data_IF_936222538888
#
_entry.id   IF_936222538888
#
_cell.length_a   1.000
_cell.length_b   1.000
_cell.length_c   1.000
_cell.angle_alpha   90.00
_cell.angle_beta   90.00
_cell.angle_gamma   90.00
#
_symmetry.space_group_name_H-M   'P 1'
#
loop_
_entity.id
_entity.type
_entity.pdbx_description
1 polymer ?
#
# COMPACT_ATOMS: atom_id res chain seq x y z
N UNK A 1 -6.21 -28.11 -18.17
CA UNK A 1 -4.85 -28.16 -17.46
C UNK A 1 -4.04 -28.36 -16.18
N UNK A 2 -3.44 -29.18 -15.81
CA UNK A 2 -3.15 -29.03 -14.44
C UNK A 2 -2.61 -28.11 -13.79
N UNK A 3 -2.19 -28.54 -12.41
CA UNK A 3 -1.69 -27.09 -11.80
C UNK A 3 -0.13 -26.41 -12.03
N UNK A 4 0.45 -27.88 -12.54
CA UNK A 4 1.83 -27.52 -12.79
C UNK A 4 1.80 -26.96 -13.89
N UNK A 5 0.76 -27.32 -15.21
CA UNK A 5 0.81 -26.48 -16.39
C UNK A 5 0.54 -24.95 -16.18
N UNK A 6 -0.41 -24.76 -15.34
CA UNK A 6 -1.24 -23.35 -14.78
C UNK A 6 0.14 -22.86 -14.36
N UNK A 7 0.74 -22.86 -13.29
CA UNK A 7 2.35 -21.87 -13.24
C UNK A 7 3.02 -22.03 -14.19
N UNK A 8 3.47 -22.59 -14.79
CA UNK A 8 4.57 -22.54 -16.15
C UNK A 8 3.49 -21.58 -17.29
N UNK A 9 2.55 -21.73 -17.40
CA UNK A 9 1.79 -20.87 -18.61
C UNK A 9 1.89 -19.46 -17.95
N UNK A 10 1.17 -19.27 -16.62
CA UNK A 10 1.38 -18.09 -16.10
C UNK A 10 2.45 -17.09 -16.01
N UNK A 11 4.02 -18.17 -15.71
CA UNK A 11 5.10 -17.97 -15.38
C UNK A 11 5.72 -16.98 -16.72
N UNK A 12 5.39 -18.24 -17.87
CA UNK A 12 5.95 -17.87 -19.14
C UNK A 12 5.03 -16.29 -19.99
N UNK A 13 3.93 -16.07 -19.69
CA UNK A 13 2.89 -15.20 -19.90
C UNK A 13 3.42 -13.85 -19.52
N UNK A 14 3.11 -14.06 -18.24
CA UNK A 14 3.56 -12.61 -17.36
C UNK A 14 5.41 -12.08 -17.73
N UNK A 15 6.38 -12.87 -18.03
CA UNK A 15 7.73 -13.00 -18.59
C UNK A 15 7.42 -12.10 -19.61
N UNK A 16 6.84 -12.83 -20.76
CA UNK A 16 6.70 -12.23 -21.85
C UNK A 16 6.10 -10.82 -21.93
N UNK A 17 5.19 -10.27 -20.87
CA UNK A 17 4.85 -8.97 -20.69
C UNK A 17 6.45 -8.47 -19.74
N UNK A 18 7.17 -9.30 -19.32
CA UNK A 18 8.17 -7.82 -18.67
C UNK A 18 7.74 -7.89 -17.34
N UNK A 19 7.10 -8.66 -16.53
CA UNK A 19 7.22 -8.72 -14.97
C UNK A 19 8.61 -9.05 -14.57
N UNK A 20 9.13 -8.73 -13.83
CA UNK A 20 10.46 -9.37 -13.28
C UNK A 20 10.16 -10.64 -12.48
N UNK A 21 9.06 -10.59 -11.62
CA UNK A 21 8.90 -11.48 -10.56
C UNK A 21 7.96 -12.39 -10.91
N UNK A 22 7.91 -13.05 -12.32
CA UNK A 22 6.95 -13.36 -13.03
C UNK A 22 6.25 -15.52 -12.24
N UNK A 23 6.89 -15.67 -12.09
CA UNK A 23 6.98 -16.85 -10.94
C UNK A 23 6.74 -16.71 -9.99
N UNK A 24 6.69 -16.19 -9.14
CA UNK A 24 6.03 -15.55 -7.50
C UNK A 24 4.61 -15.00 -7.79
N UNK A 25 4.29 -14.13 -8.98
CA UNK A 25 3.28 -13.68 -9.24
C UNK A 25 2.03 -14.98 -9.67
N UNK A 26 2.57 -15.38 -10.65
CA UNK A 26 1.81 -16.48 -11.25
C UNK A 26 1.43 -17.37 -10.33
N UNK A 27 2.15 -17.89 -9.00
CA UNK A 27 2.28 -18.70 -7.95
C UNK A 27 1.11 -17.98 -7.19
N UNK A 28 1.40 -16.50 -6.89
CA UNK A 28 -0.10 -15.82 -5.97
C UNK A 28 -1.21 -15.73 -6.47
N UNK A 29 -1.50 -15.70 -7.54
CA UNK A 29 -2.32 -15.65 -8.27
C UNK A 29 -3.33 -16.91 -8.39
N UNK A 30 -2.62 -18.00 -8.76
CA UNK A 30 -3.03 -18.89 -8.89
C UNK A 30 -3.51 -19.54 -7.44
N UNK A 31 -2.59 -19.47 -6.09
CA UNK A 31 -3.20 -19.68 -4.97
C UNK A 31 -4.47 -18.47 -4.67
N UNK A 32 -4.81 -17.51 -4.84
CA UNK A 32 -5.81 -16.81 -5.06
C UNK A 32 -6.85 -17.47 -5.43
N UNK A 33 -7.01 -17.74 -6.77
CA UNK A 33 -8.04 -17.95 -7.38
C UNK A 33 -8.12 -19.64 -6.86
N UNK A 34 -7.89 -20.69 -7.21
CA UNK A 34 -8.15 -21.66 -6.44
C UNK A 34 -8.01 -21.86 -4.76
N UNK A 35 -7.57 -21.14 -4.09
CA UNK A 35 -8.03 -20.98 -2.80
C UNK A 35 -7.20 -22.15 -1.62
N UNK A 36 -5.52 -22.32 -2.33
CA UNK A 36 -5.08 -22.91 -2.24
C UNK A 36 -3.46 -22.83 -1.33
N UNK A 37 -3.04 -24.05 -0.54
CA UNK A 37 -1.81 -23.81 -0.08
C UNK A 37 -0.96 -24.32 -0.84
N UNK A 38 0.77 -23.95 -0.78
CA UNK A 38 1.47 -24.95 -1.04
C UNK A 38 1.49 -26.66 -0.48
N UNK A 39 0.93 -26.55 0.29
CA UNK A 39 0.46 -28.35 0.91
C UNK A 39 -0.04 -29.10 -0.50
N UNK A 40 -1.41 -28.32 -0.57
CA UNK A 40 -2.35 -28.83 -1.43
C UNK A 40 -2.25 -28.78 -3.02
N UNK A 41 -0.99 -27.83 -3.38
CA UNK A 41 -0.56 -27.82 -4.66
C UNK A 41 0.46 -29.25 -4.82
N UNK A 42 1.42 -29.46 -4.03
CA UNK A 42 2.06 -30.54 -4.00
C UNK A 42 1.97 -31.31 -4.41
N UNK A 43 0.96 -31.95 -3.02
CA UNK A 43 -0.34 -32.78 -3.02
C UNK A 43 -0.98 -33.39 -4.68
N UNK A 44 -1.53 -32.08 -5.44
CA UNK A 44 -2.36 -32.62 -6.92
C UNK A 44 -1.33 -31.80 -8.08
N UNK A 45 -0.72 -31.47 -7.90
CA UNK A 45 0.33 -30.90 -9.02
C UNK A 45 0.04 -31.29 -10.26
N UNK A 46 -0.09 -32.46 -10.38
CA UNK A 46 -0.51 -33.36 -11.75
C UNK A 46 -1.80 -33.33 -11.93
N UNK A 47 -2.56 -33.38 -11.44
CA UNK A 47 -4.24 -33.32 -11.28
C UNK A 47 -4.90 -32.24 -12.40
N UNK A 48 -5.77 -32.15 -13.18
CA UNK A 48 -6.60 -31.50 -13.57
C UNK A 48 -7.31 -30.01 -12.77
N UNK A 49 -6.90 -28.90 -13.05
CA UNK A 49 -7.76 -27.78 -12.05
C UNK A 49 -9.33 -27.94 -12.94
N UNK A 50 -9.78 -27.47 -12.12
CA UNK A 50 -11.87 -27.54 -12.85
C UNK A 50 -11.33 -26.11 -13.43
N UNK A 51 -12.70 -26.64 -14.47
CA UNK A 51 -12.50 -25.56 -15.70
C UNK A 51 -12.87 -24.31 -15.31
N UNK A 52 -13.14 -23.75 -14.08
CA UNK A 52 -13.95 -22.48 -13.70
C UNK A 52 -12.98 -21.84 -12.95
N UNK A 53 -12.02 -22.39 -12.30
CA UNK A 53 -11.16 -22.62 -11.69
C UNK A 53 -9.54 -21.76 -12.56
N UNK A 54 -9.66 -22.49 -13.82
CA UNK A 54 -9.09 -22.46 -14.65
C UNK A 54 -9.06 -20.85 -15.24
N UNK A 55 -10.29 -20.47 -15.42
CA UNK A 55 -10.55 -19.66 -16.23
C UNK A 55 -10.37 -18.41 -15.12
N UNK A 56 -10.41 -18.55 -13.74
CA UNK A 56 -10.81 -17.13 -12.76
C UNK A 56 -9.11 -16.77 -12.75
N UNK A 57 -7.99 -18.54 -12.84
CA UNK A 57 -6.56 -17.85 -13.14
C UNK A 57 -6.06 -17.00 -13.81
N UNK A 58 -6.51 -17.65 -15.45
CA UNK A 58 -6.44 -16.96 -16.93
C UNK A 58 -6.67 -15.42 -16.71
N UNK A 59 -8.14 -15.36 -16.14
CA UNK A 59 -8.66 -14.21 -16.25
C UNK A 59 -7.29 -13.02 -15.12
N UNK A 60 -6.79 -13.49 -13.95
CA UNK A 60 -5.69 -12.81 -13.22
C UNK A 60 -4.75 -12.74 -13.60
N UNK A 61 -3.93 -13.62 -14.11
CA UNK A 61 -3.08 -13.69 -15.13
C UNK A 61 -2.91 -12.72 -16.37
N UNK A 62 -3.90 -12.47 -17.18
CA UNK A 62 -4.05 -11.46 -18.68
C UNK A 62 -4.20 -9.69 -17.58
N UNK A 63 -4.64 -9.84 -16.31
CA UNK A 63 -4.81 -8.45 -15.59
C UNK A 63 -3.34 -8.09 -15.68
N UNK A 64 -2.73 -9.22 -15.23
CA UNK A 64 -1.31 -9.01 -14.22
C UNK A 64 -0.31 -8.51 -15.72
N UNK A 65 -0.56 -9.64 -16.78
CA UNK A 65 0.00 -9.32 -17.94
C UNK A 65 0.12 -7.97 -18.80
N UNK A 66 -1.45 -7.11 -18.54
CA UNK A 66 -1.33 -5.77 -18.43
C UNK A 66 -1.10 -4.77 -17.64
N UNK A 67 -0.15 -4.84 -16.52
CA UNK A 67 0.77 -4.45 -15.69
C UNK A 67 -0.15 -3.68 -14.83
N UNK A 68 -0.99 -4.43 -14.56
CA UNK A 68 -2.01 -3.82 -13.22
C UNK A 68 -1.30 -4.10 -11.86
N UNK A 69 -0.92 -3.54 -10.96
CA UNK A 69 0.06 -4.27 -10.15
C UNK A 69 -0.35 -5.25 -9.18
N UNK A 70 -0.15 -6.25 -8.26
CA UNK A 70 0.21 -7.63 -8.00
C UNK A 70 -1.02 -7.03 -6.87
N UNK A 71 -0.63 -6.18 -6.36
CA UNK A 71 -1.56 -6.12 -4.96
C UNK A 71 -3.13 -5.20 -5.23
N UNK A 72 -3.11 -4.60 -6.25
CA UNK A 72 -4.74 -4.51 -6.78
C UNK A 72 -5.21 -5.12 -7.03
N UNK A 73 -4.59 -6.23 -7.65
CA UNK A 73 -5.30 -7.96 -8.11
C UNK A 73 -5.55 -8.23 -6.82
N UNK A 74 -5.11 -8.45 -5.67
CA UNK A 74 -5.36 -9.35 -4.54
C UNK A 74 -6.06 -8.79 -3.41
N UNK A 75 -5.94 -7.43 -3.94
CA UNK A 75 -6.77 -6.63 -3.26
C UNK A 75 -6.02 -6.19 -1.85
N UNK A 76 -4.70 -6.54 -1.84
CA UNK A 76 -4.04 -6.52 0.08
C UNK A 76 -2.21 -6.69 -0.59
N UNK A 77 -1.84 -5.87 0.63
CA UNK A 77 -0.50 -5.36 0.49
C UNK A 77 -0.14 -5.99 1.98
N UNK A 78 1.08 -6.74 2.46
CA UNK A 78 1.81 -6.87 3.58
C UNK A 78 2.35 -5.38 3.75
N UNK A 79 2.49 -4.94 5.31
CA UNK A 79 3.62 -3.75 5.51
C UNK A 79 4.14 -4.37 7.26
N UNK A 80 4.92 -3.96 7.68
CA UNK A 80 5.21 -4.02 9.23
C UNK A 80 4.55 -5.01 9.75
N UNK A 81 4.33 -6.75 9.13
CA UNK A 81 4.06 -7.64 9.63
C UNK A 81 2.62 -8.18 9.62
N UNK A 82 1.73 -6.72 8.90
CA UNK A 82 0.12 -6.70 8.85
C UNK A 82 -0.58 -6.69 7.47
N UNK A 83 -1.49 -7.15 7.34
CA UNK A 83 -2.12 -7.35 6.04
C UNK A 83 -2.79 -5.60 6.04
N UNK A 84 -2.89 -4.51 5.01
CA UNK A 84 -3.59 -3.94 4.47
C UNK A 84 -4.12 -3.89 3.11
N UNK A 85 -5.54 -3.36 3.58
CA UNK A 85 -6.34 -3.41 1.58
C UNK A 85 -6.30 -2.05 1.00
N UNK A 86 -5.64 -2.66 -0.08
CA UNK A 86 -5.26 -1.20 -1.15
C UNK A 86 -5.95 -1.20 -2.39
N UNK A 87 -6.35 -0.53 -2.85
CA UNK A 87 -6.60 -0.44 -4.34
C UNK A 87 -5.92 0.89 -4.94
N UNK A 88 -6.35 1.36 -6.66
CA UNK A 88 -6.76 2.67 -7.09
C UNK A 88 -6.24 3.76 -6.51
N UNK A 89 -6.95 4.27 -5.17
CA UNK A 89 -6.90 4.99 -4.44
C UNK A 89 -5.83 5.20 -3.46
N UNK A 90 -4.92 4.41 -3.11
CA UNK A 90 -3.66 4.70 -2.41
C UNK A 90 -2.88 3.66 -3.26
N UNK A 91 -1.59 4.61 -2.75
CA UNK A 91 0.04 4.15 -2.90
C UNK A 91 -0.38 2.80 -1.84
N UNK A 92 0.71 1.93 -2.99
CA UNK A 92 0.91 0.79 -2.59
C UNK A 92 2.04 0.93 -1.36
N UNK A 93 1.38 0.19 -0.36
CA UNK A 93 3.12 0.60 0.75
C UNK A 93 3.93 0.03 0.55
N UNK A 94 5.40 0.82 0.29
CA UNK A 94 6.67 0.68 0.02
C UNK A 94 7.54 -0.02 1.68
N UNK A 95 8.03 -0.93 1.05
CA UNK A 95 9.42 -1.66 2.36
C UNK A 95 9.87 -0.22 3.11
N UNK A 96 10.65 0.27 1.69
CA UNK A 96 11.11 1.65 2.60
C UNK A 96 10.44 2.34 3.61
N UNK A 97 9.05 2.79 3.17
CA UNK A 97 8.24 3.21 4.31
C UNK A 97 8.41 2.45 5.62
N UNK A 98 8.51 1.31 5.76
CA UNK A 98 9.03 0.69 7.18
C UNK A 98 9.93 1.47 8.14
N UNK A 99 11.08 1.88 7.49
CA UNK A 99 12.15 2.83 8.02
C UNK A 99 11.40 3.62 8.80
N UNK A 100 10.70 4.60 8.02
CA UNK A 100 9.75 5.66 8.35
C UNK A 100 8.98 5.22 9.97
N UNK A 101 8.38 4.50 10.03
CA UNK A 101 8.00 3.35 11.63
C UNK A 101 8.50 3.29 11.91
N UNK A 102 9.54 2.38 11.69
CA UNK A 102 10.58 2.14 12.99
C UNK A 102 11.80 3.38 13.66
N UNK A 103 11.70 4.33 12.80
CA UNK A 103 12.15 5.73 13.07
C UNK A 103 11.36 5.99 14.40
N UNK A 104 9.96 6.49 14.21
CA UNK A 104 8.40 6.69 14.70
C UNK A 104 8.40 5.95 16.12
N UNK A 105 9.07 4.37 15.85
CA UNK A 105 8.71 3.70 17.32
C UNK A 105 10.04 4.42 18.02
N UNK A 106 11.03 4.81 17.85
CA UNK A 106 12.02 5.20 18.99
C UNK A 106 11.40 6.42 19.73
N UNK A 107 10.78 6.78 19.35
CA UNK A 107 10.13 8.14 20.10
C UNK A 107 8.65 8.12 20.85
N UNK A 108 7.79 8.16 19.99
CA UNK A 108 6.54 7.70 20.23
C UNK A 108 6.39 6.44 21.74
N UNK A 109 5.64 7.61 22.50
CA UNK A 109 5.44 6.67 23.78
C UNK A 109 4.13 6.55 24.36
N UNK A 110 3.24 5.96 25.09
CA UNK A 110 1.87 5.93 25.08
C UNK A 110 1.41 7.17 26.18
N UNK A 111 0.06 7.93 25.63
CA UNK A 111 -0.68 9.08 26.35
C UNK A 111 0.41 9.81 24.83
N UNK A 112 1.21 9.83 24.37
CA UNK A 112 1.15 10.73 23.02
C UNK A 112 0.20 10.88 21.74
N UNK A 113 -0.22 11.93 21.32
CA UNK A 113 -1.29 12.37 19.96
C UNK A 113 0.25 11.95 18.97
N UNK A 114 -0.04 10.95 17.46
CA UNK A 114 0.45 11.30 16.56
C UNK A 114 -0.24 11.60 15.89
N UNK A 115 0.19 12.26 14.84
CA UNK A 115 -0.36 12.79 13.00
C UNK A 115 0.55 12.19 11.86
N UNK A 116 -0.26 11.40 11.37
CA UNK A 116 0.19 11.18 10.21
C UNK A 116 -0.17 11.85 8.94
N UNK A 117 0.20 12.58 8.31
CA UNK A 117 -0.01 13.62 6.96
C UNK A 117 0.49 12.65 5.72
N UNK A 118 -0.92 13.27 4.39
CA UNK A 118 -0.90 12.23 3.84
C UNK A 118 -0.80 10.80 3.75
N UNK A 119 -1.84 10.26 4.62
CA UNK A 119 -1.74 9.11 5.39
C UNK A 119 -2.06 7.75 4.20
N UNK A 120 -2.43 7.86 3.49
CA UNK A 120 -2.59 7.16 2.16
C UNK A 120 -3.86 5.76 3.02
N UNK A 121 -3.37 4.76 2.49
CA UNK A 121 -3.93 3.33 3.18
C UNK A 121 -3.64 3.30 4.62
N UNK A 122 -2.99 4.00 4.86
CA UNK A 122 -2.94 4.51 6.94
C UNK A 122 -1.91 3.48 7.55
N UNK A 123 -0.86 2.95 6.75
CA UNK A 123 -0.38 1.93 7.21
C UNK A 123 0.79 2.10 8.05
N UNK A 124 1.09 3.66 7.95
CA UNK A 124 2.36 4.32 8.60
C UNK A 124 1.49 4.75 10.46
N UNK A 125 0.35 5.26 10.42
CA UNK A 125 0.02 5.53 11.72
C UNK A 125 -0.35 3.97 12.33
N UNK A 126 -1.49 3.03 11.49
CA UNK A 126 -1.65 2.22 12.06
C UNK A 126 -0.87 1.53 12.77
N UNK A 127 0.52 1.03 11.68
CA UNK A 127 1.36 0.08 12.49
C UNK A 127 2.40 0.82 13.71
N UNK A 128 1.89 2.45 14.14
CA UNK A 128 2.54 2.97 15.17
C UNK A 128 1.71 2.50 16.52
N UNK A 129 0.56 2.70 16.08
CA UNK A 129 -0.49 2.48 17.00
C UNK A 129 -1.15 1.56 17.67
N UNK A 130 -0.52 0.40 16.53
CA UNK A 130 -0.53 -1.45 16.98
C UNK A 130 0.51 -1.60 17.52
N UNK A 131 1.88 -1.09 17.69
CA UNK A 131 3.16 -0.68 18.43
C UNK A 131 2.89 -0.59 19.73
N UNK A 132 2.70 0.44 19.74
CA UNK A 132 2.32 1.95 21.08
C UNK A 132 1.33 1.85 21.70
N UNK A 133 0.65 0.79 22.31
CA UNK A 133 -1.05 1.32 22.82
C UNK A 133 -1.15 2.38 23.93
N UNK A 134 -1.85 2.98 23.73
CA UNK A 134 -2.73 4.27 24.40
C UNK A 134 -1.95 5.48 24.17
N UNK A 135 -2.05 5.50 22.54
CA UNK A 135 -1.46 6.70 21.42
C UNK A 135 -2.57 6.77 21.11
N UNK A 136 -3.14 8.48 20.67
CA UNK A 136 -3.75 9.25 20.26
C UNK A 136 -3.23 9.04 18.86
N UNK A 137 -4.19 8.57 17.55
CA UNK A 137 -3.66 8.67 16.22
C UNK A 137 -4.80 9.24 15.09
N UNK A 138 -4.21 10.22 14.66
CA UNK A 138 -4.45 11.12 13.49
C UNK A 138 -4.08 10.73 12.32
N UNK A 139 -4.65 10.63 11.16
CA UNK A 139 -4.77 10.57 9.72
C UNK A 139 -5.00 11.58 8.94
N UNK A 140 -4.67 12.18 7.93
CA UNK A 140 -4.83 13.45 7.51
C UNK A 140 -4.62 12.99 6.00
N UNK A 141 -5.44 13.15 4.68
CA UNK A 141 -5.30 12.85 3.54
C UNK A 141 -6.68 14.12 2.67
N UNK A 142 -5.88 14.18 1.98
CA UNK A 142 -6.36 15.38 0.71
C UNK A 142 -7.47 14.32 0.31
N UNK A 143 -7.24 13.19 -0.39
CA UNK A 143 -8.02 12.01 -1.03
C UNK A 143 -9.48 11.32 -0.09
N UNK A 144 -10.38 11.29 -0.02
CA UNK A 144 -11.50 10.83 0.53
C UNK A 144 -11.41 9.63 0.57
N UNK A 145 -11.16 9.07 -0.49
CA UNK A 145 -10.96 7.90 -0.92
C UNK A 145 -9.98 7.08 -0.41
N UNK A 146 -9.01 7.71 -0.27
CA UNK A 146 -7.52 7.28 0.93
C UNK A 146 -8.00 7.13 2.03
N UNK A 147 -8.66 7.97 2.61
CA UNK A 147 -9.16 8.16 4.13
C UNK A 147 -10.58 6.87 4.37
N UNK A 148 -11.37 6.96 3.18
CA UNK A 148 -12.34 5.44 3.67
C UNK A 148 -11.07 4.17 3.37
N UNK A 149 -10.23 3.48 2.81
CA UNK A 149 -9.37 2.69 2.91
C UNK A 149 -8.57 2.57 4.02
N UNK A 150 -7.79 3.72 4.61
CA UNK A 150 -7.57 4.09 5.78
C UNK A 150 -8.17 3.44 6.96
N UNK A 151 -9.64 4.19 7.34
CA UNK A 151 -10.49 3.65 8.41
C UNK A 151 -11.03 2.00 8.16
N UNK A 152 -11.04 1.48 6.26
CA UNK A 152 -11.27 0.01 6.90
C UNK A 152 -10.02 -0.94 6.99
N UNK A 153 -8.99 0.10 6.95
CA UNK A 153 -7.43 -1.09 7.34
C UNK A 153 -7.25 -0.70 8.61
N UNK A 154 -7.68 0.12 9.45
CA UNK A 154 -7.25 0.28 10.86
C UNK A 154 -8.90 -0.27 11.35
N UNK A 155 -10.06 -0.80 10.98
CA UNK A 155 -10.66 -1.60 11.53
C UNK A 155 -10.29 -3.34 11.32
N UNK A 156 -9.69 -3.48 10.11
CA UNK A 156 -9.11 -4.85 9.66
C UNK A 156 -8.16 -5.38 11.30
N UNK A 157 -7.01 -4.13 11.11
CA UNK A 157 -6.18 -5.04 12.08
C UNK A 157 -6.41 -4.36 13.44
N UNK A 158 -7.67 -3.86 13.75
CA UNK A 158 -7.80 -3.57 15.23
C UNK A 158 -7.60 -2.63 15.85
N UNK A 159 -7.22 -1.12 14.99
CA UNK A 159 -6.48 -0.29 15.81
C UNK A 159 -7.48 0.83 15.97
N UNK A 160 -7.43 1.60 17.04
CA UNK A 160 -8.40 3.02 17.05
C UNK A 160 -7.84 4.54 16.40
N UNK A 161 -8.10 4.94 15.57
CA UNK A 161 -7.73 6.14 15.23
C UNK A 161 -8.34 6.99 13.85
N UNK A 162 -8.42 7.93 14.23
CA UNK A 162 -9.24 8.95 13.50
C UNK A 162 -8.50 9.43 12.41
N UNK A 163 -9.21 9.56 11.00
CA UNK A 163 -9.08 9.33 9.80
C UNK A 163 -10.09 10.41 9.58
N UNK A 164 -9.20 11.65 8.47
CA UNK A 164 -10.36 13.16 8.12
C UNK A 164 -9.29 13.43 7.22
N UNK A 165 -10.48 13.78 6.46
CA UNK A 165 -9.70 14.98 4.89
C UNK A 165 -9.30 16.24 5.03
N UNK A 166 -7.73 16.46 4.67
CA UNK A 166 -7.70 17.77 4.73
C UNK A 166 -6.67 17.98 3.92
N UNK A 167 -6.41 19.15 3.34
CA UNK A 167 -5.43 19.68 2.60
C UNK A 167 -3.86 20.21 2.98
N UNK A 168 -2.93 19.05 3.62
CA UNK A 168 -1.91 19.32 4.68
C UNK A 168 -2.80 19.80 5.77
N UNK A 169 -2.59 21.22 6.54
CA UNK A 169 -3.04 21.45 7.72
C UNK A 169 -4.25 22.24 7.55
N UNK A 170 -4.62 22.85 6.64
CA UNK A 170 -5.95 23.66 6.46
C UNK A 170 -6.75 23.50 7.33
N UNK A 171 -6.88 21.93 7.10
CA UNK A 171 -8.08 21.90 7.93
C UNK A 171 -7.97 20.94 9.57
N UNK A 172 -7.02 20.81 9.49
CA UNK A 172 -6.55 20.12 11.09
C UNK A 172 -6.63 21.27 12.04
N UNK A 173 -7.53 21.15 13.06
CA UNK A 173 -8.32 21.87 14.18
C UNK A 173 -6.89 22.57 14.61
N UNK A 174 -7.31 23.35 15.72
CA UNK A 174 -5.84 24.25 16.81
C UNK A 174 -5.70 22.86 18.21
N UNK A 175 -5.20 21.55 17.28
CA UNK A 175 -4.87 20.79 17.80
C UNK A 175 -3.05 20.36 18.08
N UNK A 176 -2.96 20.22 19.14
CA UNK A 176 -1.37 19.84 18.87
C UNK A 176 -0.64 18.27 19.07
N UNK A 177 -0.15 18.05 18.51
CA UNK A 177 0.66 16.72 18.02
C UNK A 177 1.92 16.64 18.54
N UNK A 178 2.50 15.09 19.54
CA UNK A 178 3.36 15.38 20.19
C UNK A 178 4.55 14.57 19.24
N UNK A 179 4.02 14.15 17.97
CA UNK A 179 5.21 13.28 16.64
C UNK A 179 4.01 13.70 15.44
N UNK A 180 4.87 13.69 14.81
CA UNK A 180 4.34 13.90 12.87
C UNK A 180 5.27 13.44 12.01
N UNK A 181 3.97 12.09 11.57
CA UNK A 181 5.12 11.34 10.33
C UNK A 181 3.90 12.13 9.10
N UNK A 182 4.96 11.79 7.79
CA UNK A 182 4.46 11.95 6.86
C UNK A 182 5.43 10.87 5.50
N UNK A 183 4.56 10.39 4.44
CA UNK A 183 4.98 10.27 3.45
C UNK A 183 4.56 10.95 2.49
N UNK A 184 5.20 12.18 1.97
CA UNK A 184 4.05 12.75 0.94
C UNK A 184 4.16 12.42 -0.84
N UNK A 185 3.75 13.13 -1.36
CA UNK A 185 4.01 12.77 -2.80
C UNK A 185 5.77 13.43 -3.02
N UNK A 186 6.47 12.66 -3.55
CA UNK A 186 7.95 13.52 -4.01
C UNK A 186 8.43 13.10 -5.14
N UNK A 187 8.00 12.39 -6.04
CA UNK A 187 8.46 12.19 -7.42
C UNK A 187 7.76 13.63 -8.79
N UNK A 188 8.96 14.10 -9.08
CA UNK A 188 9.01 15.11 -10.17
C UNK A 188 7.65 14.99 -10.83
N UNK A 189 6.97 15.45 -11.43
CA UNK A 189 5.81 16.03 -12.45
C UNK A 189 6.38 15.60 -13.89
N UNK A 190 7.67 15.79 -14.12
CA UNK A 190 8.22 15.17 -15.17
C UNK A 190 8.50 13.76 -15.12
N UNK A 191 8.96 13.13 -13.91
CA UNK A 191 9.89 11.82 -13.71
C UNK A 191 8.45 10.74 -13.60
N UNK A 192 7.44 11.21 -13.21
CA UNK A 192 6.42 10.33 -13.38
C UNK A 192 5.91 9.35 -14.68
N UNK A 193 5.80 10.11 -15.67
CA UNK A 193 6.38 9.29 -16.90
C UNK A 193 7.08 7.52 -17.29
N UNK A 194 8.14 8.07 -16.70
CA UNK A 194 9.51 7.27 -16.57
C UNK A 194 9.07 5.82 -15.49
N UNK A 195 8.24 6.61 -14.68
CA UNK A 195 8.18 4.99 -13.30
C UNK A 195 7.86 3.66 -14.47
N UNK A 196 8.14 2.71 -13.39
CA UNK A 196 7.41 1.44 -13.97
C UNK A 196 6.22 1.69 -14.59
N UNK A 197 5.04 1.04 -15.58
CA UNK A 197 4.24 0.78 -15.86
C UNK A 197 2.55 1.03 -14.84
N UNK A 198 3.30 -0.44 -13.61
CA UNK A 198 2.35 -0.60 -12.40
C UNK A 198 1.87 0.74 -11.86
N UNK A 199 3.26 1.58 -11.45
CA UNK A 199 3.02 2.93 -11.18
C UNK A 199 2.55 3.75 -11.29
N UNK A 200 3.29 4.46 -12.55
CA UNK A 200 2.48 5.02 -13.58
C UNK A 200 1.25 5.14 -14.49
N UNK A 201 1.10 4.40 -14.40
CA UNK A 201 -0.02 4.08 -15.22
C UNK A 201 -1.87 3.91 -13.77
N UNK A 202 -1.73 3.10 -12.86
CA UNK A 202 -2.59 2.70 -12.30
C UNK A 202 -2.29 2.97 -10.78
N UNK A 203 -1.19 3.75 -10.09
CA UNK A 203 -1.16 4.62 -8.66
C UNK A 203 -1.73 6.14 -8.59
N UNK A 204 -2.27 6.04 -8.01
CA UNK A 204 -2.95 7.91 -8.03
C UNK A 204 -2.18 8.40 -7.90
N UNK A 205 -2.38 9.49 -9.30
CA UNK A 205 -0.90 10.48 -9.49
C UNK A 205 -0.95 11.07 -8.19
N UNK A 206 -2.34 11.75 -7.50
CA UNK A 206 -1.78 12.46 -6.23
C UNK A 206 -1.03 12.24 -5.20
N UNK A 207 -0.63 11.09 -5.08
CA UNK A 207 -0.04 10.41 -4.17
C UNK A 207 1.34 10.01 -4.49
N UNK A 208 1.80 10.58 -5.92
CA UNK A 208 3.24 10.66 -6.57
C UNK A 208 3.74 11.95 -6.65
N UNK A 209 3.08 13.09 -7.27
CA UNK A 209 3.14 14.15 -7.83
C UNK A 209 3.90 15.38 -6.91
N UNK A 210 4.65 15.12 -6.67
CA UNK A 210 5.18 16.61 -5.82
C UNK A 210 5.37 17.58 -6.41
N UNK A 211 5.04 17.21 -7.33
CA UNK A 211 4.88 19.11 -8.71
C UNK A 211 7.06 19.25 -8.72
N UNK A 212 6.75 20.17 -9.53
CA UNK A 212 8.21 21.04 -10.15
C UNK A 212 9.52 21.03 -9.12
N UNK A 213 9.12 21.24 -7.81
CA UNK A 213 10.38 21.27 -7.11
C UNK A 213 10.16 20.03 -5.84
N UNK A 214 9.26 18.92 -5.53
CA UNK A 214 9.41 18.06 -4.77
C UNK A 214 9.11 18.35 -3.42
N UNK A 215 8.81 19.77 -3.15
CA UNK A 215 8.57 20.38 -2.13
C UNK A 215 7.21 21.14 -1.25
N UNK A 216 6.33 20.31 -1.65
CA UNK A 216 4.98 20.34 -1.12
C UNK A 216 4.99 20.71 0.55
N UNK A 217 6.26 20.62 1.12
CA UNK A 217 6.24 20.12 2.43
C UNK A 217 7.17 21.88 3.17
N UNK A 218 7.95 22.41 2.18
CA UNK A 218 8.63 23.23 2.72
C UNK A 218 8.52 24.50 3.15
N UNK A 219 7.82 24.97 2.94
CA UNK A 219 7.74 26.59 2.11
C UNK A 219 6.50 26.60 3.38
N UNK A 220 5.28 25.90 3.89
CA UNK A 220 4.57 26.10 5.03
C UNK A 220 4.60 25.53 6.38
N UNK A 221 5.29 24.34 6.29
CA UNK A 221 5.58 23.70 7.68
C UNK A 221 6.66 23.93 8.61
N UNK A 222 7.60 24.47 7.90
CA UNK A 222 8.92 24.56 8.60
C UNK A 222 9.12 26.46 9.31
N UNK A 223 8.41 26.79 9.11
CA UNK A 223 8.38 28.71 9.19
C UNK A 223 7.75 29.20 10.37
N UNK A 224 6.55 27.77 10.84
CA UNK A 224 5.98 28.43 12.00
C UNK A 224 5.65 27.26 13.52
N UNK A 225 5.81 26.03 12.91
CA UNK A 225 5.85 25.45 14.09
C UNK A 225 6.81 24.23 14.82
N UNK A 226 7.71 23.76 13.58
CA UNK A 226 8.76 23.00 14.16
C UNK A 226 9.75 23.57 14.67
N UNK A 227 10.42 24.01 16.34
CA UNK A 227 11.37 24.22 17.08
C UNK A 227 11.93 22.45 17.13
N UNK A 228 13.02 22.54 16.63
CA UNK A 228 13.73 20.99 17.19
C UNK A 228 15.00 21.63 18.46
N UNK A 229 14.67 21.52 19.33
CA UNK A 229 15.14 21.58 20.63
C UNK A 229 16.24 20.49 20.85
#
# INVERSE_FOLDING_TARGET
MTYREAIVSGEKSLGEAGIADARNDAWLLLTMACKIDHTYYYMHIDEEMPEELQHEFEVLIKKRAERVPLQYITGEQEFMGMTFHVNSNVLIPRQDTETLVEEALKVVKPGMKVLDMCTGSGCVLISILKNVHGTGGYGYDISKQAINVAKENAKLNDVPAIFERSNLFEDVADETFDVIVSNPPYIRSDEIPFLMPEVSEFEPHEALDGKEDCLLYTSDAADDRISVD
#
